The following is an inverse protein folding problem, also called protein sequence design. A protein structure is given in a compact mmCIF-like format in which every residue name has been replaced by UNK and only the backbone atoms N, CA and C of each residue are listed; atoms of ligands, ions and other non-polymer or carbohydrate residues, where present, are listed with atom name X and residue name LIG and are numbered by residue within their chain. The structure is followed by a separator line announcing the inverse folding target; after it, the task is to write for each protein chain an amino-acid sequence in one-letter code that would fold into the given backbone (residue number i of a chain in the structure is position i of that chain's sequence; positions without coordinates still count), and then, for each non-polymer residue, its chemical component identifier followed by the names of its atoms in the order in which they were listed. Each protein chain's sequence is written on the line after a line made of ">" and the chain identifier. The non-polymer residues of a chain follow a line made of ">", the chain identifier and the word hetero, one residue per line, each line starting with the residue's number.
data_IF_148517120542
#
_entry.id   IF_148517120542
#
_cell.length_a   1.000
_cell.length_b   1.000
_cell.length_c   1.000
_cell.angle_alpha   90.00
_cell.angle_beta   90.00
_cell.angle_gamma   90.00
#
_symmetry.space_group_name_H-M   'P 1'
#
loop_
_entity.id
_entity.type
_entity.pdbx_description
1 polymer ?
#
# COMPACT_ATOMS: atom_id res chain seq x y z
N UNK A 1 14.16 -16.69 63.08
CA UNK A 1 13.90 -18.01 62.16
C UNK A 1 13.75 -16.70 60.99
N UNK A 2 14.44 -16.92 59.80
CA UNK A 2 14.53 -15.42 59.22
C UNK A 2 13.91 -16.51 57.73
N UNK A 3 12.51 -16.82 57.46
CA UNK A 3 11.22 -16.53 56.48
C UNK A 3 11.83 -16.36 55.40
N UNK A 4 12.65 -17.05 54.24
CA UNK A 4 13.39 -16.29 52.89
C UNK A 4 13.41 -17.23 52.18
N UNK A 5 11.76 -18.03 51.64
CA UNK A 5 12.38 -18.27 50.21
C UNK A 5 10.95 -18.54 49.48
N UNK A 6 9.52 -18.04 50.23
CA UNK A 6 8.42 -18.58 48.76
C UNK A 6 8.05 -17.53 47.60
N UNK A 7 8.62 -16.13 47.89
CA UNK A 7 8.19 -14.59 47.17
C UNK A 7 8.87 -14.82 45.73
N UNK A 8 10.36 -15.13 45.72
CA UNK A 8 11.02 -15.63 44.99
C UNK A 8 11.21 -16.47 43.63
N UNK A 9 10.36 -17.39 43.88
CA UNK A 9 9.62 -18.69 42.77
C UNK A 9 9.05 -18.15 42.28
N UNK A 10 7.32 -17.72 43.24
CA UNK A 10 6.58 -17.00 42.31
C UNK A 10 6.48 -15.95 41.35
N UNK A 11 7.45 -15.11 42.04
CA UNK A 11 8.18 -13.91 40.58
C UNK A 11 8.59 -14.57 39.18
N UNK A 12 9.60 -15.17 39.95
CA UNK A 12 10.34 -16.26 38.48
C UNK A 12 9.05 -16.60 37.47
N UNK A 13 8.05 -17.32 38.38
CA UNK A 13 6.71 -18.03 37.24
C UNK A 13 6.06 -16.76 36.56
N UNK A 14 6.06 -15.83 37.53
CA UNK A 14 5.22 -14.53 36.69
C UNK A 14 6.24 -14.05 35.85
N UNK A 15 7.29 -13.60 35.89
CA UNK A 15 8.30 -13.06 34.66
C UNK A 15 8.11 -13.75 33.49
N UNK A 16 7.82 -15.25 33.60
CA UNK A 16 8.00 -15.78 32.51
C UNK A 16 7.04 -16.35 31.83
N UNK A 17 5.35 -16.19 32.90
CA UNK A 17 4.36 -15.62 31.85
C UNK A 17 4.34 -14.54 31.34
N UNK A 18 4.55 -13.41 31.75
CA UNK A 18 4.85 -12.27 31.37
C UNK A 18 5.59 -12.03 29.92
N UNK A 19 6.52 -12.53 30.22
CA UNK A 19 7.91 -12.29 29.23
C UNK A 19 6.85 -13.49 28.20
N UNK A 20 6.60 -14.78 28.35
CA UNK A 20 6.02 -14.96 26.88
C UNK A 20 4.47 -14.33 26.67
N UNK A 21 3.91 -14.24 27.46
CA UNK A 21 2.28 -13.14 26.65
C UNK A 21 3.03 -12.10 26.09
N UNK A 22 4.01 -11.38 26.51
CA UNK A 22 4.55 -10.29 25.60
C UNK A 22 5.22 -10.58 24.83
N UNK A 23 6.04 -11.80 24.59
CA UNK A 23 6.44 -11.93 23.09
C UNK A 23 5.34 -12.57 22.01
N UNK A 24 4.40 -12.93 22.69
CA UNK A 24 2.72 -13.52 21.89
C UNK A 24 2.44 -12.48 21.61
N UNK A 25 1.91 -11.14 22.19
CA UNK A 25 1.41 -10.35 21.77
C UNK A 25 2.21 -9.19 20.47
N UNK A 26 3.43 -9.36 20.70
CA UNK A 26 4.13 -8.25 20.09
C UNK A 26 4.57 -9.19 18.16
N UNK A 27 4.80 -10.48 18.95
CA UNK A 27 4.41 -11.42 17.54
C UNK A 27 3.30 -11.03 16.73
N UNK A 28 2.11 -11.03 17.05
CA UNK A 28 0.96 -10.29 16.45
C UNK A 28 0.79 -9.03 16.02
N UNK A 29 1.13 -8.26 16.85
CA UNK A 29 1.09 -6.51 16.25
C UNK A 29 2.02 -6.52 15.21
N UNK A 30 3.61 -7.06 15.13
CA UNK A 30 4.43 -7.21 14.39
C UNK A 30 3.49 -7.73 12.94
N UNK A 31 3.12 -8.78 13.21
CA UNK A 31 2.55 -9.60 12.22
C UNK A 31 1.53 -8.60 11.29
N UNK A 32 0.17 -8.18 12.16
CA UNK A 32 -0.42 -7.32 11.66
C UNK A 32 -0.04 -5.55 11.07
N UNK A 33 0.73 -5.25 11.75
CA UNK A 33 1.61 -4.29 11.08
C UNK A 33 2.21 -4.41 9.76
N UNK A 34 3.00 -5.75 9.85
CA UNK A 34 3.59 -5.57 8.30
C UNK A 34 2.09 -6.18 7.34
N UNK A 35 0.96 -6.43 8.05
CA UNK A 35 0.21 -6.84 6.45
C UNK A 35 -0.18 -5.36 6.37
N UNK A 36 -0.67 -4.87 7.40
CA UNK A 36 -0.94 -3.23 6.89
C UNK A 36 -0.31 -2.10 5.78
N UNK A 37 1.07 -2.52 6.01
CA UNK A 37 2.11 -1.96 5.85
C UNK A 37 2.50 -2.86 4.24
N UNK A 38 2.24 -4.17 3.94
CA UNK A 38 2.27 -4.47 2.86
C UNK A 38 0.96 -4.06 1.79
N UNK A 39 -0.40 -4.19 2.62
CA UNK A 39 -1.49 -3.84 1.67
C UNK A 39 -1.73 -2.39 1.12
N UNK A 40 -1.15 -0.99 1.93
CA UNK A 40 -1.01 0.01 1.46
C UNK A 40 0.27 -0.25 -0.08
N UNK A 41 1.18 -0.43 0.69
CA UNK A 41 2.53 -0.81 -0.85
C UNK A 41 1.68 -1.40 -2.27
N UNK A 42 0.78 -2.99 -1.91
CA UNK A 42 -0.05 -3.56 -2.82
C UNK A 42 -0.98 -1.94 -3.93
N UNK A 43 -1.17 -1.75 -2.77
CA UNK A 43 -2.79 -0.59 -2.76
C UNK A 43 -2.15 0.49 -3.97
N UNK A 44 -0.91 1.15 -3.84
CA UNK A 44 -0.06 1.88 -4.34
C UNK A 44 0.43 1.58 -5.12
N UNK A 45 0.88 0.85 -5.63
CA UNK A 45 1.65 -0.21 -6.90
C UNK A 45 0.79 -0.64 -7.96
N UNK A 46 -0.75 -0.37 -7.71
CA UNK A 46 -1.45 -0.71 -8.36
C UNK A 46 -1.92 0.44 -8.95
N UNK A 47 -2.31 1.49 -7.99
CA UNK A 47 -2.93 3.00 -8.07
C UNK A 47 -2.11 3.60 -8.78
N UNK A 48 -0.80 3.29 -9.13
CA UNK A 48 0.39 4.03 -9.78
C UNK A 48 0.30 3.61 -11.37
N UNK A 49 -0.36 3.06 -11.87
CA UNK A 49 -0.70 2.65 -13.39
C UNK A 49 -2.08 3.30 -13.59
N UNK A 50 -2.93 3.10 -13.04
CA UNK A 50 -4.16 3.56 -13.62
C UNK A 50 -4.39 5.06 -12.70
N UNK A 51 -4.73 5.79 -13.86
CA UNK A 51 -5.12 7.13 -13.50
C UNK A 51 -6.86 7.04 -13.09
N UNK A 52 -7.37 7.90 -12.23
CA UNK A 52 -8.26 8.41 -12.11
C UNK A 52 -9.11 8.54 -12.83
N UNK A 53 -9.03 9.08 -13.94
CA UNK A 53 -9.83 9.11 -14.99
C UNK A 53 -9.10 8.84 -15.98
N UNK A 54 -9.03 7.96 -17.11
CA UNK A 54 -8.50 7.44 -18.36
C UNK A 54 -9.62 7.96 -19.30
N UNK A 55 -9.38 8.42 -20.38
CA UNK A 55 -10.01 8.96 -21.45
C UNK A 55 -9.18 8.30 -22.81
N UNK A 56 -10.21 7.48 -23.60
CA UNK A 56 -9.52 6.55 -24.45
C UNK A 56 -10.17 6.85 -26.24
N UNK A 57 -9.44 6.50 -26.72
CA UNK A 57 -10.58 6.27 -28.24
C UNK A 57 -11.51 5.46 -27.96
N UNK A 58 -12.99 6.15 -28.44
CA UNK A 58 -14.12 5.06 -28.20
C UNK A 58 -13.89 3.50 -29.89
N UNK A 59 -13.63 4.60 -30.84
CA UNK A 59 -13.14 3.80 -31.92
C UNK A 59 -12.10 4.19 -32.67
N UNK A 60 -11.30 2.90 -33.15
CA UNK A 60 -9.42 3.21 -33.68
C UNK A 60 -8.62 3.18 -32.56
N UNK A 61 -7.69 2.97 -33.16
CA UNK A 61 -6.25 3.28 -31.67
C UNK A 61 -5.75 4.20 -31.06
N UNK A 62 -6.23 5.68 -31.90
CA UNK A 62 -5.92 6.80 -31.24
C UNK A 62 -6.80 7.95 -31.69
N UNK A 63 -6.92 8.78 -30.85
CA UNK A 63 -8.03 10.09 -31.27
C UNK A 63 -7.35 11.15 -31.95
N UNK A 64 -7.69 12.26 -31.78
CA UNK A 64 -7.06 13.23 -32.82
C UNK A 64 -6.77 14.56 -31.23
N UNK A 65 -5.80 14.64 -30.57
CA UNK A 65 -5.29 15.79 -29.57
C UNK A 65 -5.78 16.86 -29.73
N UNK A 66 -5.48 17.21 -31.30
CA UNK A 66 -6.20 18.56 -31.37
C UNK A 66 -7.42 19.08 -30.71
N UNK A 67 -7.88 18.18 -31.77
CA UNK A 67 -9.61 18.65 -31.62
C UNK A 67 -9.93 18.25 -29.97
N UNK A 68 -9.18 17.87 -29.30
CA UNK A 68 -9.83 17.27 -27.62
C UNK A 68 -9.15 19.01 -26.75
N UNK A 69 -9.88 19.13 -25.98
CA UNK A 69 -9.96 20.01 -25.09
C UNK A 69 -9.07 20.14 -24.12
N UNK A 70 -7.71 19.99 -24.29
CA UNK A 70 -7.22 19.68 -23.59
C UNK A 70 -6.73 21.00 -22.50
N UNK A 71 -6.68 22.00 -23.07
CA UNK A 71 -6.55 23.48 -22.02
C UNK A 71 -7.57 23.89 -21.67
N UNK A 72 -8.67 23.21 -21.57
CA UNK A 72 -9.98 23.37 -20.80
C UNK A 72 -9.67 22.66 -19.63
N UNK A 73 -9.23 21.49 -19.54
CA UNK A 73 -9.15 20.35 -18.42
C UNK A 73 -7.51 20.86 -17.56
N UNK A 74 -6.70 21.01 -18.02
CA UNK A 74 -5.24 21.61 -17.32
C UNK A 74 -5.75 23.18 -16.58
N UNK A 75 -6.79 23.61 -16.90
CA UNK A 75 -7.16 25.02 -16.21
C UNK A 75 -8.19 24.73 -15.03
N UNK A 76 -9.05 23.88 -15.09
CA UNK A 76 -9.43 23.29 -13.87
C UNK A 76 -8.85 23.24 -12.32
N UNK A 77 -9.12 23.55 -11.40
CA UNK A 77 -8.33 23.62 -10.30
C UNK A 77 -8.47 22.27 -9.75
N UNK A 78 -9.48 21.71 -10.11
CA UNK A 78 -9.65 19.95 -9.88
C UNK A 78 -8.68 18.91 -10.31
N UNK A 79 -8.03 19.67 -11.21
CA UNK A 79 -7.20 18.62 -12.04
C UNK A 79 -5.71 18.93 -11.54
N UNK A 80 -5.33 17.79 -10.78
CA UNK A 80 -3.95 17.84 -9.89
C UNK A 80 -2.75 17.50 -10.90
N UNK A 81 -2.76 16.57 -12.19
CA UNK A 81 -2.28 16.20 -12.82
C UNK A 81 -3.08 15.79 -14.15
N UNK A 82 -2.01 15.46 -15.13
CA UNK A 82 -2.77 16.03 -16.50
C UNK A 82 -1.38 14.73 -17.53
N UNK A 83 -1.47 13.75 -17.71
CA UNK A 83 -0.85 13.35 -18.94
C UNK A 83 -1.29 12.61 -19.91
N UNK A 84 -0.78 12.77 -21.32
CA UNK A 84 -0.73 12.50 -22.62
C UNK A 84 0.13 10.87 -22.75
N UNK A 85 -0.48 9.68 -22.86
CA UNK A 85 0.16 8.43 -23.04
C UNK A 85 -0.49 7.59 -24.48
N UNK A 86 0.24 7.25 -25.53
CA UNK A 86 -0.08 6.19 -26.57
C UNK A 86 0.77 5.07 -26.33
N UNK A 87 -0.20 4.06 -26.13
CA UNK A 87 0.26 2.69 -26.07
C UNK A 87 -0.21 1.96 -27.65
N UNK A 88 0.98 1.58 -27.81
CA UNK A 88 1.14 0.21 -28.95
C UNK A 88 2.04 -0.88 -28.55
N UNK A 89 1.24 -2.10 -29.44
CA UNK A 89 1.85 -3.40 -29.26
C UNK A 89 2.70 -3.43 -30.07
N UNK A 90 4.08 -3.99 -29.94
CA UNK A 90 4.90 -4.04 -31.38
C UNK A 90 5.50 -5.25 -30.87
N UNK A 91 4.55 -6.03 -32.39
CA UNK A 91 5.66 -7.45 -32.68
C UNK A 91 7.04 -7.48 -33.04
N UNK A 92 8.03 -7.62 -32.22
CA UNK A 92 8.92 -7.53 -32.65
C UNK A 92 9.68 -9.01 -33.86
N UNK A 93 9.44 -8.71 -34.82
CA UNK A 93 9.98 -10.31 -36.05
C UNK A 93 11.43 -9.59 -36.43
N UNK A 94 12.67 -10.64 -36.11
CA UNK A 94 13.99 -10.36 -36.68
C UNK A 94 13.84 -11.27 -37.87
#
# INVERSE_FOLDING_TARGET
>A
MVSKKSHNVINIISWISVSGIAVGTLALVIVLSAFNGLEDLVEKLYASFDPDIKITAVEGKTFNAVDFPKEKIKKLESVAFYSEAIEEVVLVKY
#
